data_IF_028729838970
#
_entry.id   IF_028729838970
#
_cell.length_a   1.000
_cell.length_b   1.000
_cell.length_c   1.000
_cell.angle_alpha   90.00
_cell.angle_beta   90.00
_cell.angle_gamma   90.00
#
_symmetry.space_group_name_H-M   'P 1'
#
loop_
_entity.id
_entity.type
_entity.pdbx_description
1 polymer ?
#
# COMPACT_ATOMS: atom_id res chain seq x y z
N UNK A 1 0.16 -16.40 -87.44
CA UNK A 1 1.92 -15.52 -88.63
C UNK A 1 1.32 -15.80 -89.68
N UNK A 2 1.32 -14.83 -90.13
CA UNK A 2 1.16 -14.90 -91.78
C UNK A 2 2.61 -14.54 -92.72
N UNK A 3 3.06 -15.34 -93.04
CA UNK A 3 4.29 -15.00 -93.93
C UNK A 3 4.17 -15.24 -95.48
N UNK A 4 5.21 -14.25 -95.87
CA UNK A 4 5.04 -14.32 -98.10
C UNK A 4 6.34 -14.23 -98.05
N UNK A 5 6.63 -15.22 -98.99
CA UNK A 5 7.99 -14.92 -99.76
C UNK A 5 8.14 -14.42 -100.82
N UNK A 6 9.02 -13.32 -101.31
CA UNK A 6 9.09 -12.65 -102.58
C UNK A 6 8.72 -13.38 -103.95
N UNK A 7 8.55 -14.24 -103.82
CA UNK A 7 8.89 -15.03 -104.78
C UNK A 7 6.93 -16.10 -105.17
N UNK A 8 6.41 -15.69 -104.08
CA UNK A 8 5.23 -16.07 -104.42
C UNK A 8 3.94 -14.97 -103.93
N UNK A 9 2.79 -15.54 -104.54
CA UNK A 9 1.48 -14.61 -104.93
C UNK A 9 0.31 -14.35 -103.80
N UNK A 10 0.23 -15.51 -103.27
CA UNK A 10 -0.17 -15.66 -101.39
C UNK A 10 0.50 -15.51 -100.50
N UNK A 11 -0.16 -15.30 -99.34
CA UNK A 11 0.45 -15.29 -97.98
C UNK A 11 0.15 -16.95 -97.29
N UNK A 12 1.43 -17.53 -97.01
CA UNK A 12 1.31 -18.83 -96.73
C UNK A 12 0.84 -18.94 -94.85
N UNK A 13 0.19 -19.63 -94.31
CA UNK A 13 0.04 -19.42 -92.76
C UNK A 13 0.85 -20.84 -92.45
N UNK A 14 1.57 -20.00 -91.05
CA UNK A 14 2.78 -20.66 -90.18
C UNK A 14 1.96 -21.11 -89.55
N UNK A 15 0.83 -21.22 -89.37
CA UNK A 15 0.15 -21.69 -88.05
C UNK A 15 -0.61 -20.50 -86.99
N UNK A 16 -1.49 -20.83 -86.03
CA UNK A 16 -1.85 -20.04 -84.51
C UNK A 16 -0.87 -20.45 -83.67
N UNK A 17 0.06 -19.74 -83.46
CA UNK A 17 0.48 -19.81 -81.33
C UNK A 17 0.04 -18.60 -81.04
N UNK A 18 -0.88 -19.25 -80.02
CA UNK A 18 -1.43 -18.40 -79.53
C UNK A 18 -0.87 -17.53 -78.26
N UNK A 19 -0.41 -16.18 -78.11
CA UNK A 19 0.45 -15.61 -77.16
C UNK A 19 -0.69 -15.64 -75.98
N UNK A 20 -0.52 -16.29 -75.02
CA UNK A 20 -1.20 -16.26 -73.85
C UNK A 20 -0.51 -15.28 -73.00
N UNK A 21 -1.42 -14.14 -72.96
CA UNK A 21 -1.16 -13.12 -71.63
C UNK A 21 -1.35 -13.86 -70.20
N UNK A 22 -0.03 -13.09 -70.30
CA UNK A 22 -0.22 -13.27 -68.21
C UNK A 22 -1.06 -12.56 -67.79
N UNK A 23 -1.58 -13.59 -66.81
CA UNK A 23 -3.13 -13.86 -66.21
C UNK A 23 -3.46 -12.68 -65.12
N UNK A 24 -4.00 -12.15 -65.90
CA UNK A 24 -5.58 -11.25 -65.22
C UNK A 24 -6.04 -10.97 -65.95
N UNK A 25 -7.72 -11.13 -65.35
CA UNK A 25 -8.79 -10.97 -66.34
C UNK A 25 -8.99 -11.93 -67.39
N UNK A 26 -9.41 -13.53 -66.62
CA UNK A 26 -10.22 -14.10 -67.52
C UNK A 26 -11.46 -13.87 -67.64
N UNK A 27 -11.93 -13.03 -68.73
CA UNK A 27 -13.30 -13.05 -68.60
C UNK A 27 -13.24 -13.31 -70.42
N UNK A 28 -12.85 -14.54 -70.67
CA UNK A 28 -13.61 -14.89 -72.14
C UNK A 28 -14.63 -16.03 -72.16
N UNK A 29 -15.67 -15.56 -72.78
CA UNK A 29 -16.72 -16.19 -72.59
C UNK A 29 -16.82 -16.56 -74.00
N UNK A 30 -15.50 -16.87 -74.63
CA UNK A 30 -15.52 -17.62 -76.26
C UNK A 30 -14.45 -18.45 -75.51
N UNK A 31 -13.84 -19.29 -74.33
CA UNK A 31 -13.34 -19.86 -73.95
C UNK A 31 -13.58 -21.67 -73.85
N UNK A 32 -14.98 -21.85 -73.98
CA UNK A 32 -15.84 -22.84 -73.73
C UNK A 32 -16.53 -23.45 -74.63
N UNK A 33 -16.01 -23.21 -76.04
CA UNK A 33 -16.67 -24.18 -76.89
C UNK A 33 -15.73 -25.23 -77.34
N UNK A 34 -16.30 -26.62 -77.85
CA UNK A 34 -16.02 -27.99 -77.60
C UNK A 34 -14.43 -28.12 -78.28
N UNK A 35 -13.38 -27.17 -78.42
CA UNK A 35 -11.82 -27.25 -78.58
C UNK A 35 -11.64 -26.97 -77.64
N UNK A 36 -12.12 -26.24 -76.51
CA UNK A 36 -11.28 -25.89 -74.88
C UNK A 36 -10.53 -26.81 -74.12
N UNK A 37 -10.78 -28.20 -74.80
CA UNK A 37 -9.91 -29.28 -73.72
C UNK A 37 -8.22 -29.28 -74.03
N UNK A 38 -7.92 -28.58 -75.30
CA UNK A 38 -6.80 -27.75 -74.97
C UNK A 38 -6.25 -26.78 -74.85
N UNK A 39 -7.37 -25.44 -73.95
CA UNK A 39 -6.36 -25.06 -73.52
C UNK A 39 -6.10 -24.50 -71.93
N UNK A 40 -6.15 -25.80 -71.59
CA UNK A 40 -5.80 -26.11 -69.81
C UNK A 40 -6.92 -25.37 -69.10
N UNK A 41 -7.87 -24.83 -68.99
CA UNK A 41 -9.32 -24.24 -68.58
C UNK A 41 -9.87 -25.22 -67.88
N UNK A 42 -10.64 -25.53 -66.93
CA UNK A 42 -11.51 -26.40 -66.75
C UNK A 42 -13.26 -25.81 -66.18
N UNK A 43 -12.67 -24.14 -65.64
CA UNK A 43 -14.40 -23.61 -65.36
C UNK A 43 -14.65 -22.32 -65.77
N UNK A 44 -15.77 -21.61 -65.99
CA UNK A 44 -15.79 -20.45 -65.62
C UNK A 44 -15.78 -19.94 -64.47
N UNK A 45 -15.27 -18.90 -63.78
CA UNK A 45 -15.17 -18.29 -62.50
C UNK A 45 -16.15 -16.67 -62.61
N UNK A 46 -16.15 -16.69 -61.30
CA UNK A 46 -17.26 -15.22 -61.07
C UNK A 46 -16.45 -14.24 -61.55
N UNK A 47 -16.67 -13.39 -61.93
CA UNK A 47 -15.66 -11.66 -61.99
C UNK A 47 -14.94 -11.36 -61.19
N UNK A 48 -13.56 -11.16 -60.81
CA UNK A 48 -12.85 -11.16 -60.09
C UNK A 48 -11.94 -12.03 -59.30
N UNK A 49 -12.81 -13.61 -59.49
CA UNK A 49 -11.31 -14.62 -59.46
C UNK A 49 -10.07 -14.51 -60.07
N UNK A 50 -9.28 -15.28 -59.12
CA UNK A 50 -7.86 -15.52 -60.06
C UNK A 50 -7.72 -16.84 -60.21
N UNK A 51 -7.13 -17.57 -61.52
CA UNK A 51 -6.77 -18.46 -61.99
C UNK A 51 -5.95 -19.40 -61.43
N UNK A 52 -5.97 -20.53 -60.40
CA UNK A 52 -4.43 -21.23 -60.01
C UNK A 52 -4.50 -22.60 -60.66
N UNK A 53 -3.17 -23.05 -60.77
CA UNK A 53 -2.80 -24.39 -61.57
C UNK A 53 -3.11 -25.63 -60.79
N UNK A 54 -3.78 -26.29 -61.11
CA UNK A 54 -3.71 -27.78 -60.68
C UNK A 54 -2.99 -28.77 -61.00
N UNK A 55 -1.89 -28.52 -61.62
CA UNK A 55 -0.97 -29.12 -62.17
C UNK A 55 -1.13 -30.02 -63.47
N UNK A 56 -2.37 -30.15 -63.84
CA UNK A 56 -3.07 -30.24 -65.01
C UNK A 56 -3.68 -29.31 -65.89
N UNK A 57 -4.70 -28.70 -65.10
CA UNK A 57 -5.44 -27.56 -65.52
C UNK A 57 -5.67 -26.75 -64.81
N UNK A 58 -5.76 -25.23 -65.10
CA UNK A 58 -6.02 -23.96 -64.61
C UNK A 58 -7.34 -24.01 -63.99
N UNK A 59 -8.07 -23.72 -62.91
CA UNK A 59 -9.44 -23.53 -62.39
C UNK A 59 -9.35 -21.78 -61.67
N UNK A 60 -10.63 -21.63 -61.56
CA UNK A 60 -10.57 -20.47 -61.02
C UNK A 60 -10.90 -20.13 -59.42
N UNK A 61 -10.55 -19.72 -58.33
CA UNK A 61 -10.99 -19.36 -57.15
C UNK A 61 -11.23 -18.20 -56.72
N UNK A 62 -11.79 -18.88 -55.64
CA UNK A 62 -12.66 -17.41 -54.88
C UNK A 62 -12.26 -16.90 -53.59
N UNK A 63 -11.16 -17.72 -53.28
CA UNK A 63 -10.11 -17.48 -52.34
C UNK A 63 -9.14 -16.35 -52.02
N UNK A 64 -9.25 -15.71 -53.64
CA UNK A 64 -8.27 -14.56 -54.16
C UNK A 64 -8.92 -13.86 -54.97
N UNK A 65 -9.43 -12.88 -54.65
CA UNK A 65 -10.11 -12.21 -55.85
C UNK A 65 -9.71 -10.93 -55.58
N UNK A 66 -9.68 -9.83 -57.14
CA UNK A 66 -9.42 -8.86 -57.35
C UNK A 66 -10.62 -7.84 -58.08
N UNK A 67 -11.00 -6.55 -57.19
CA UNK A 67 -12.17 -6.17 -57.13
C UNK A 67 -12.10 -4.70 -57.15
N UNK A 68 -12.31 -3.97 -57.54
CA UNK A 68 -12.58 -2.66 -57.01
C UNK A 68 -11.26 -1.79 -56.32
N UNK A 69 -10.04 -2.30 -57.06
CA UNK A 69 -8.51 -1.89 -56.49
C UNK A 69 -8.35 -2.42 -54.94
N UNK A 70 -9.31 -3.69 -55.12
CA UNK A 70 -8.93 -4.09 -53.31
C UNK A 70 -8.66 -5.82 -53.70
N UNK A 71 -7.44 -6.21 -52.98
CA UNK A 71 -6.93 -7.96 -52.80
C UNK A 71 -7.82 -7.96 -51.85
N UNK A 72 -9.00 -9.60 -51.87
CA UNK A 72 -9.24 -10.53 -51.23
C UNK A 72 -8.90 -11.65 -50.99
N UNK A 73 -8.30 -11.81 -50.18
CA UNK A 73 -8.05 -13.45 -49.39
C UNK A 73 -8.89 -13.74 -48.30
N UNK A 74 -9.63 -15.18 -49.07
CA UNK A 74 -10.82 -15.50 -47.55
C UNK A 74 -9.88 -17.13 -48.21
N UNK A 75 -9.92 -17.78 -46.28
CA UNK A 75 -10.06 -19.02 -45.86
C UNK A 75 -11.38 -19.77 -46.61
N UNK A 76 -10.91 -20.64 -46.69
CA UNK A 76 -12.27 -21.59 -47.32
C UNK A 76 -12.78 -22.39 -45.96
N UNK A 77 -14.16 -22.74 -46.12
CA UNK A 77 -15.18 -22.52 -44.78
C UNK A 77 -14.56 -23.62 -43.73
N UNK A 78 -13.16 -24.59 -43.63
CA UNK A 78 -13.09 -25.74 -42.44
C UNK A 78 -11.67 -25.06 -42.73
N UNK A 79 -10.81 -23.81 -43.02
CA UNK A 79 -9.63 -23.40 -42.81
C UNK A 79 -9.01 -23.83 -41.29
N UNK A 80 -7.86 -24.08 -40.87
CA UNK A 80 -7.29 -23.94 -39.53
C UNK A 80 -6.91 -22.93 -38.97
N UNK A 81 -6.98 -21.98 -38.08
CA UNK A 81 -6.71 -20.81 -37.74
C UNK A 81 -5.61 -20.80 -37.20
N UNK A 82 -4.42 -21.94 -36.93
CA UNK A 82 -3.42 -22.01 -36.90
C UNK A 82 -2.30 -21.62 -37.93
N UNK A 83 -2.91 -22.25 -39.24
CA UNK A 83 -2.60 -21.47 -40.17
C UNK A 83 -2.60 -20.20 -41.26
N UNK A 84 -1.82 -19.81 -41.98
CA UNK A 84 -1.71 -18.36 -42.39
C UNK A 84 -2.54 -18.42 -43.82
N UNK A 85 -3.47 -17.90 -43.96
CA UNK A 85 -4.20 -17.13 -44.72
C UNK A 85 -3.56 -16.38 -45.99
N UNK A 86 -2.34 -15.58 -45.67
CA UNK A 86 -1.24 -15.42 -46.54
C UNK A 86 -0.31 -15.01 -45.70
N UNK A 87 1.28 -15.59 -46.36
CA UNK A 87 2.19 -15.83 -46.05
C UNK A 87 3.68 -14.91 -46.60
N UNK A 88 4.36 -14.33 -46.29
CA UNK A 88 5.40 -13.91 -47.51
C UNK A 88 6.45 -15.09 -46.69
N UNK A 89 7.20 -15.60 -47.36
CA UNK A 89 8.39 -16.43 -47.06
C UNK A 89 9.76 -16.17 -47.55
N UNK A 90 10.65 -15.98 -46.80
CA UNK A 90 11.88 -16.15 -47.24
C UNK A 90 12.44 -16.96 -48.13
N UNK A 91 14.21 -16.56 -48.71
CA UNK A 91 14.77 -17.50 -49.95
C UNK A 91 14.30 -19.22 -48.87
N UNK A 92 14.77 -19.06 -47.72
CA UNK A 92 14.49 -20.60 -47.36
C UNK A 92 13.14 -21.25 -46.90
N UNK A 93 12.17 -20.52 -47.70
CA UNK A 93 10.60 -20.70 -47.20
C UNK A 93 10.56 -20.80 -45.52
N UNK A 94 11.15 -20.24 -44.73
CA UNK A 94 10.53 -19.56 -43.52
C UNK A 94 9.18 -18.16 -43.85
N UNK A 95 8.77 -18.48 -43.14
CA UNK A 95 7.37 -16.90 -42.95
C UNK A 95 7.89 -16.00 -42.54
N UNK A 96 8.30 -14.98 -43.10
CA UNK A 96 8.32 -13.34 -42.09
C UNK A 96 7.39 -12.97 -41.78
N UNK A 97 6.19 -13.00 -42.76
CA UNK A 97 5.12 -12.73 -42.13
C UNK A 97 3.71 -13.24 -42.35
N UNK A 98 2.76 -13.19 -41.69
CA UNK A 98 1.85 -14.03 -41.98
C UNK A 98 0.54 -13.41 -41.28
N UNK A 99 -0.39 -13.63 -42.02
CA UNK A 99 -2.20 -13.09 -41.76
C UNK A 99 -2.82 -14.80 -41.24
N UNK A 100 -2.88 -13.91 -40.21
CA UNK A 100 -4.61 -15.54 -39.63
C UNK A 100 -5.87 -14.82 -39.75
N UNK A 101 -6.32 -16.16 -39.31
CA UNK A 101 -7.44 -15.21 -39.28
C UNK A 101 -8.31 -14.60 -37.53
N UNK A 102 -6.92 -14.45 -36.91
CA UNK A 102 -6.80 -14.08 -35.60
C UNK A 102 -5.90 -12.69 -35.37
N UNK A 103 -5.09 -12.48 -36.54
CA UNK A 103 -4.12 -11.09 -36.60
C UNK A 103 -3.18 -11.75 -37.33
N UNK A 104 -2.07 -10.29 -37.17
CA UNK A 104 -0.94 -10.73 -38.26
C UNK A 104 0.26 -11.14 -37.00
N UNK A 105 0.99 -11.67 -37.79
CA UNK A 105 2.06 -12.14 -36.88
C UNK A 105 3.04 -11.38 -38.30
N UNK A 106 4.49 -10.90 -37.26
CA UNK A 106 6.03 -10.59 -38.35
C UNK A 106 6.96 -11.33 -37.75
N UNK A 107 7.31 -12.14 -38.07
CA UNK A 107 8.88 -12.68 -37.66
C UNK A 107 10.36 -12.46 -38.08
N UNK A 108 10.64 -11.87 -37.49
CA UNK A 108 12.04 -11.54 -37.38
C UNK A 108 12.89 -12.57 -36.72
N UNK A 109 13.96 -12.72 -37.71
CA UNK A 109 15.35 -13.29 -37.55
C UNK A 109 16.01 -12.98 -36.44
N UNK A 110 16.05 -13.89 -35.34
CA UNK A 110 17.15 -13.97 -34.83
C UNK A 110 18.22 -13.86 -34.97
N UNK A 111 18.98 -13.06 -35.42
CA UNK A 111 20.97 -13.43 -35.92
C UNK A 111 21.49 -13.14 -34.65
N UNK A 112 22.31 -14.12 -34.59
CA UNK A 112 23.19 -14.74 -32.95
C UNK A 112 24.49 -13.43 -33.13
N UNK A 113 24.22 -12.58 -33.90
CA UNK A 113 25.10 -10.79 -34.10
C UNK A 113 23.61 -10.43 -34.03
N UNK A 114 23.18 -9.43 -32.66
CA UNK A 114 22.39 -8.18 -33.38
C UNK A 114 23.34 -7.11 -32.53
N UNK A 115 23.65 -5.90 -33.83
CA UNK A 115 23.72 -4.92 -33.24
C UNK A 115 23.42 -3.76 -31.94
N UNK A 116 24.02 -3.18 -31.68
CA UNK A 116 23.93 -2.14 -30.51
C UNK A 116 22.31 -1.79 -30.04
N UNK A 117 21.24 -2.16 -30.99
CA UNK A 117 19.88 -1.72 -30.85
C UNK A 117 19.04 -3.15 -31.13
N UNK A 118 18.52 -3.50 -30.68
CA UNK A 118 17.46 -4.95 -30.20
C UNK A 118 16.53 -5.07 -31.54
N UNK A 119 16.42 -5.90 -31.93
CA UNK A 119 15.29 -6.38 -33.69
C UNK A 119 14.13 -5.36 -33.36
N UNK A 120 13.11 -4.43 -32.67
CA UNK A 120 12.28 -3.85 -33.02
C UNK A 120 12.47 -2.40 -31.79
N UNK A 121 12.66 -1.37 -33.24
CA UNK A 121 13.09 -0.06 -32.70
C UNK A 121 11.94 0.70 -33.75
N UNK A 122 11.14 1.50 -32.66
CA UNK A 122 10.20 2.85 -33.13
C UNK A 122 10.24 4.18 -33.13
N UNK A 123 10.32 4.79 -33.94
CA UNK A 123 11.23 6.07 -34.35
C UNK A 123 11.25 6.68 -35.16
N UNK A 124 10.93 7.96 -35.30
CA UNK A 124 10.85 8.96 -36.13
C UNK A 124 13.00 9.34 -36.89
N UNK A 125 13.53 9.32 -38.28
CA UNK A 125 14.04 9.31 -38.26
C UNK A 125 14.59 11.06 -39.20
N UNK A 126 14.76 11.85 -38.05
CA UNK A 126 15.09 12.95 -38.58
C UNK A 126 16.01 14.11 -37.49
N UNK A 127 16.95 14.62 -37.95
CA UNK A 127 17.96 15.65 -37.74
C UNK A 127 17.11 16.91 -37.50
N UNK A 128 16.16 17.04 -38.18
CA UNK A 128 15.37 18.53 -38.87
C UNK A 128 13.97 18.48 -37.67
N UNK A 129 13.60 19.79 -37.27
CA UNK A 129 12.63 19.94 -37.13
C UNK A 129 11.81 20.84 -38.16
N UNK A 130 10.41 19.99 -37.93
CA UNK A 130 9.04 20.96 -38.13
C UNK A 130 8.07 20.11 -39.40
N UNK A 131 7.18 19.40 -38.70
CA UNK A 131 5.64 20.22 -38.28
C UNK A 131 5.47 20.52 -39.34
N UNK A 132 3.80 19.33 -39.48
CA UNK A 132 2.63 19.43 -39.89
C UNK A 132 1.57 18.47 -39.12
N UNK A 133 0.56 18.89 -37.92
CA UNK A 133 -0.33 18.66 -38.11
C UNK A 133 -0.50 17.22 -37.53
N UNK A 134 -0.64 16.71 -36.52
CA UNK A 134 -1.14 15.53 -35.97
C UNK A 134 -0.20 14.97 -35.52
N UNK A 135 0.24 14.76 -33.71
CA UNK A 135 0.93 14.05 -33.10
C UNK A 135 1.24 12.39 -33.54
N UNK A 136 2.35 11.80 -34.62
CA UNK A 136 2.51 10.64 -34.76
C UNK A 136 2.23 9.54 -33.54
N UNK A 137 1.63 8.97 -33.62
CA UNK A 137 1.63 7.77 -32.16
C UNK A 137 2.43 6.98 -33.08
N UNK A 138 3.61 6.64 -32.15
CA UNK A 138 4.91 5.66 -33.24
C UNK A 138 4.15 4.47 -32.68
N UNK A 139 3.60 4.53 -31.38
CA UNK A 139 2.88 2.88 -31.12
C UNK A 139 2.44 3.14 -29.88
N UNK A 140 1.06 2.70 -29.99
CA UNK A 140 -0.27 2.90 -28.78
C UNK A 140 -0.26 1.20 -28.37
N UNK A 141 -0.59 1.16 -27.57
CA UNK A 141 -0.59 -0.26 -26.34
C UNK A 141 -2.40 0.26 -25.51
N UNK A 142 -3.23 -0.54 -25.75
CA UNK A 142 -4.26 -0.35 -25.32
C UNK A 142 -4.41 -1.24 -23.77
N UNK A 143 -5.38 -1.09 -22.80
CA UNK A 143 -5.25 -1.07 -21.54
C UNK A 143 -5.58 -2.56 -21.15
N UNK A 144 -6.14 -3.67 -21.73
CA UNK A 144 -6.39 -4.15 -21.10
C UNK A 144 -5.40 -5.69 -20.95
N UNK A 145 -4.08 -5.95 -21.95
CA UNK A 145 -2.79 -6.48 -20.99
C UNK A 145 -1.59 -6.05 -22.51
N UNK A 146 -0.38 -5.86 -21.61
CA UNK A 146 0.72 -5.82 -22.59
C UNK A 146 1.50 -6.85 -21.57
N UNK A 147 2.02 -7.91 -22.88
CA UNK A 147 3.29 -8.52 -22.17
C UNK A 147 4.65 -8.39 -23.16
N UNK A 148 5.64 -8.17 -22.04
CA UNK A 148 7.19 -8.22 -22.88
C UNK A 148 7.29 -9.39 -22.12
N UNK A 149 7.27 -10.74 -23.16
CA UNK A 149 8.22 -11.92 -23.42
C UNK A 149 9.44 -11.90 -23.85
N UNK A 150 10.55 -12.03 -23.21
CA UNK A 150 12.13 -12.20 -23.71
C UNK A 150 12.86 -13.28 -23.75
N UNK A 151 12.98 -14.02 -24.89
CA UNK A 151 14.54 -14.84 -25.10
C UNK A 151 15.50 -15.14 -24.12
N UNK A 152 15.60 -16.11 -22.82
CA UNK A 152 17.02 -15.98 -22.07
C UNK A 152 18.03 -16.77 -22.42
N UNK A 153 18.13 -17.21 -23.85
CA UNK A 153 19.37 -17.55 -24.71
C UNK A 153 20.49 -16.42 -24.45
N UNK A 154 21.26 -16.58 -24.01
CA UNK A 154 22.75 -15.07 -24.11
C UNK A 154 22.39 -14.11 -24.47
N UNK A 155 21.70 -12.93 -23.24
CA UNK A 155 21.90 -11.42 -23.46
C UNK A 155 22.86 -10.42 -23.38
N UNK A 156 22.96 -9.85 -23.72
CA UNK A 156 24.42 -8.43 -23.50
C UNK A 156 24.08 -8.05 -22.63
N UNK A 157 25.05 -6.71 -21.88
CA UNK A 157 24.93 -6.08 -21.22
C UNK A 157 23.67 -5.04 -20.49
N UNK A 158 23.06 -4.69 -21.54
CA UNK A 158 21.58 -3.75 -21.17
C UNK A 158 20.82 -4.11 -22.33
N UNK A 159 19.75 -5.30 -22.54
CA UNK A 159 19.18 -5.75 -23.55
C UNK A 159 17.60 -6.61 -22.32
N UNK A 160 16.41 -6.06 -22.58
CA UNK A 160 14.82 -6.09 -21.77
C UNK A 160 14.95 -5.06 -20.83
N UNK A 161 13.59 -4.38 -21.02
CA UNK A 161 13.09 -3.88 -19.86
C UNK A 161 13.57 -3.57 -18.31
N UNK A 162 14.63 -2.75 -18.34
CA UNK A 162 15.36 -3.11 -17.10
C UNK A 162 14.91 -1.78 -15.67
N UNK A 163 14.13 -2.14 -14.84
CA UNK A 163 14.56 -1.98 -13.52
C UNK A 163 15.05 -2.29 -12.33
N UNK A 164 16.50 -1.67 -12.59
CA UNK A 164 17.64 -2.31 -11.81
C UNK A 164 18.94 -1.53 -11.96
N UNK A 165 19.40 -1.55 -11.11
CA UNK A 165 20.71 -0.48 -10.08
C UNK A 165 22.04 -1.04 -11.29
N UNK A 166 22.90 0.10 -11.69
CA UNK A 166 24.04 0.69 -11.89
C UNK A 166 25.25 -0.17 -10.82
N UNK A 167 25.40 -1.73 -12.18
CA UNK A 167 26.70 -2.65 -11.28
C UNK A 167 26.74 -3.56 -12.21
N UNK A 168 27.71 -3.33 -12.69
CA UNK A 168 28.73 -4.25 -13.87
C UNK A 168 28.66 -6.36 -13.64
N UNK A 169 28.07 -6.44 -12.28
CA UNK A 169 28.50 -7.43 -11.91
C UNK A 169 26.80 -8.37 -11.91
N UNK A 170 26.81 -9.31 -12.56
CA UNK A 170 26.21 -10.96 -12.71
C UNK A 170 25.84 -11.29 -11.87
N UNK A 171 24.47 -10.79 -10.94
CA UNK A 171 24.40 -11.75 -9.88
C UNK A 171 23.34 -12.96 -10.21
N UNK A 172 22.88 -14.15 -10.11
CA UNK A 172 22.55 -15.28 -10.83
C UNK A 172 21.37 -15.29 -10.49
N UNK A 173 20.46 -14.65 -9.22
CA UNK A 173 19.30 -14.78 -8.80
C UNK A 173 18.10 -14.14 -9.83
N UNK A 174 16.97 -14.90 -10.17
CA UNK A 174 15.96 -13.82 -10.44
C UNK A 174 15.47 -12.95 -9.50
N UNK A 175 15.59 -11.66 -9.25
CA UNK A 175 14.91 -10.51 -8.27
C UNK A 175 13.94 -10.10 -8.80
N UNK A 176 12.53 -10.35 -9.06
CA UNK A 176 11.31 -9.25 -8.65
C UNK A 176 11.32 -7.86 -8.66
N UNK A 177 12.15 -6.52 -9.13
CA UNK A 177 12.12 -5.33 -8.40
C UNK A 177 11.01 -4.87 -8.07
N UNK A 178 9.94 -5.01 -9.48
CA UNK A 178 8.78 -4.24 -9.27
C UNK A 178 7.90 -4.93 -9.92
N UNK A 179 6.32 -5.26 -9.33
CA UNK A 179 5.32 -5.13 -9.66
C UNK A 179 3.91 -4.32 -9.73
N UNK A 180 3.72 -4.51 -11.31
CA UNK A 180 2.72 -3.50 -11.11
C UNK A 180 1.27 -4.29 -11.37
N UNK A 181 0.10 -4.48 -10.47
CA UNK A 181 -1.23 -4.83 -10.94
C UNK A 181 -2.13 -3.93 -11.25
N UNK A 182 -3.09 -3.91 -11.41
CA UNK A 182 -4.54 -2.66 -11.57
C UNK A 182 -4.44 -1.87 -10.46
N UNK A 183 -4.46 -2.58 -9.27
CA UNK A 183 -4.72 -1.73 -7.77
C UNK A 183 -3.29 -1.82 -6.69
N UNK A 184 -2.27 -1.86 -7.62
CA UNK A 184 -0.71 -1.99 -6.58
C UNK A 184 -0.10 -2.15 -6.91
N UNK A 185 1.37 -1.36 -6.37
CA UNK A 185 2.95 -1.46 -7.23
C UNK A 185 3.43 -1.73 -5.83
N UNK A 186 4.27 -2.90 -6.19
CA UNK A 186 5.20 -3.23 -5.22
C UNK A 186 6.59 -3.42 -5.43
N UNK A 187 7.39 -2.42 -5.01
CA UNK A 187 8.97 -2.48 -4.79
C UNK A 187 9.43 -3.12 -4.24
N UNK A 188 10.06 -4.21 -4.47
CA UNK A 188 10.86 -5.53 -3.66
C UNK A 188 12.50 -4.65 -3.48
N UNK A 189 12.48 -4.36 -2.22
CA UNK A 189 14.37 -4.36 -2.18
C UNK A 189 14.84 -5.26 -0.65
N UNK A 190 15.97 -5.81 -1.57
CA UNK A 190 16.46 -6.42 -1.15
C UNK A 190 17.22 -6.77 -0.18
N UNK A 191 17.36 -7.76 1.19
CA UNK A 191 17.82 -7.04 2.49
C UNK A 191 19.33 -7.83 2.44
N UNK A 192 19.75 -8.48 1.72
CA UNK A 192 20.58 -9.46 2.03
C UNK A 192 22.35 -9.08 0.92
N UNK A 193 22.38 -8.08 0.25
CA UNK A 193 23.45 -7.31 0.35
C UNK A 193 24.23 -6.51 0.64
N UNK A 194 25.76 -6.36 1.02
CA UNK A 194 26.07 -4.76 1.32
C UNK A 194 25.78 -3.43 0.44
N UNK A 195 25.13 -2.76 0.96
CA UNK A 195 24.07 -1.63 0.77
C UNK A 195 25.53 -0.50 0.07
N UNK A 196 25.48 -0.65 -1.30
CA UNK A 196 26.52 0.90 -1.44
C UNK A 196 25.91 2.50 -0.67
N UNK A 197 26.65 3.27 -0.81
CA UNK A 197 26.46 4.72 -0.27
C UNK A 197 25.11 5.13 -0.17
N UNK A 198 24.10 4.91 -0.93
CA UNK A 198 22.63 5.30 -1.16
C UNK A 198 22.21 3.47 -1.07
N UNK A 199 20.51 4.05 -0.06
CA UNK A 199 20.29 2.83 0.17
C UNK A 199 19.37 2.33 -0.46
N UNK A 200 18.65 0.90 -0.67
CA UNK A 200 17.84 0.74 -2.06
C UNK A 200 16.33 1.08 -2.24
N UNK A 201 15.68 2.05 -2.34
CA UNK A 201 14.91 3.00 -2.77
C UNK A 201 15.51 4.81 -2.37
N UNK A 202 15.93 5.13 -3.34
CA UNK A 202 16.31 6.78 -3.18
C UNK A 202 15.29 7.58 -4.15
N UNK A 203 14.99 8.50 -4.06
CA UNK A 203 14.22 9.53 -4.88
C UNK A 203 15.12 10.63 -4.89
N UNK A 204 15.61 11.09 -5.73
CA UNK A 204 16.59 12.74 -5.82
C UNK A 204 17.22 12.70 -7.36
N UNK A 205 17.55 14.24 -7.21
CA UNK A 205 17.96 14.66 -8.78
C UNK A 205 19.12 13.85 -8.66
N UNK A 206 19.60 13.57 -10.11
CA UNK A 206 20.98 12.66 -10.44
C UNK A 206 22.15 13.60 -10.99
N UNK A 207 22.16 15.21 -10.57
CA UNK A 207 23.00 16.03 -10.80
C UNK A 207 24.01 16.70 -9.89
N UNK A 208 25.12 16.41 -9.85
CA UNK A 208 26.23 17.34 -9.44
C UNK A 208 26.30 19.04 -9.75
N UNK A 209 24.80 19.34 -9.70
CA UNK A 209 24.77 20.88 -10.32
C UNK A 209 23.94 21.28 -9.29
N UNK A 210 24.55 22.21 -8.13
CA UNK A 210 23.53 23.62 -7.40
C UNK A 210 22.24 24.10 -8.50
N UNK A 211 21.48 24.07 -7.57
CA UNK A 211 20.82 24.96 -7.93
C UNK A 211 19.29 24.97 -8.67
N UNK A 212 18.40 24.32 -8.12
CA UNK A 212 17.21 25.34 -7.76
C UNK A 212 15.90 24.98 -6.98
N UNK A 213 15.60 25.41 -5.75
CA UNK A 213 14.37 25.54 -5.46
C UNK A 213 13.14 24.45 -5.36
N UNK A 214 13.40 23.66 -4.26
CA UNK A 214 12.10 22.92 -3.89
C UNK A 214 11.57 21.42 -4.71
N UNK A 215 12.14 20.84 -4.93
CA UNK A 215 11.66 19.88 -5.81
C UNK A 215 11.21 18.45 -4.85
N UNK A 216 9.37 18.29 -4.72
CA UNK A 216 9.28 17.56 -4.13
C UNK A 216 9.53 16.32 -4.91
N UNK A 217 10.05 15.36 -4.39
CA UNK A 217 11.09 14.27 -4.78
C UNK A 217 10.23 13.41 -3.95
N UNK A 218 9.34 12.84 -3.60
CA UNK A 218 8.19 12.26 -3.08
C UNK A 218 6.55 12.83 -2.59
N UNK A 219 5.97 12.90 -3.11
CA UNK A 219 4.29 13.29 -2.95
C UNK A 219 3.22 12.14 -3.01
N UNK A 220 2.57 12.34 -1.92
CA UNK A 220 1.56 11.42 -1.31
C UNK A 220 0.36 11.94 -1.32
N UNK A 221 -1.04 11.68 -2.03
CA UNK A 221 -2.16 12.00 -2.02
C UNK A 221 -3.28 11.22 -1.17
N UNK A 222 -4.65 12.17 -1.01
CA UNK A 222 -5.62 12.14 0.27
C UNK A 222 -5.71 10.97 0.49
N UNK A 223 -5.31 9.69 -0.45
CA UNK A 223 -6.30 8.32 0.55
C UNK A 223 -5.26 7.46 1.43
N UNK A 224 -5.30 8.44 2.45
CA UNK A 224 -4.32 7.60 3.26
C UNK A 224 -3.07 6.81 3.10
N UNK A 225 -2.25 7.52 3.28
CA UNK A 225 -1.28 6.77 3.87
C UNK A 225 -0.47 6.43 5.34
N UNK A 226 -0.51 5.02 5.63
CA UNK A 226 0.16 4.90 7.35
C UNK A 226 1.06 4.34 7.37
N UNK A 227 2.64 5.15 8.27
CA UNK A 227 3.46 4.79 8.73
C UNK A 227 2.65 3.61 9.74
N UNK A 228 2.95 2.49 9.51
CA UNK A 228 2.98 1.23 10.38
C UNK A 228 3.87 1.49 11.61
N UNK A 229 5.26 1.54 11.27
CA UNK A 229 6.58 1.56 12.75
C UNK A 229 7.00 3.25 12.90
N UNK A 230 8.33 3.52 12.74
CA UNK A 230 9.03 4.50 13.31
C UNK A 230 8.82 5.38 11.65
N UNK A 231 8.86 7.10 12.33
CA UNK A 231 9.03 7.97 11.29
C UNK A 231 10.62 7.96 11.64
N UNK A 232 11.82 8.23 10.85
CA UNK A 232 12.73 9.20 11.74
C UNK A 232 13.48 10.13 10.47
N UNK A 233 13.86 11.62 10.74
CA UNK A 233 13.76 12.30 10.32
C UNK A 233 15.69 13.04 10.84
N UNK A 234 16.50 12.58 9.67
CA UNK A 234 17.48 13.12 10.20
C UNK A 234 17.99 14.66 10.03
N UNK A 235 16.71 15.79 9.27
CA UNK A 235 16.66 17.25 9.27
C UNK A 235 15.59 17.61 9.57
N UNK A 236 15.19 18.32 8.94
CA UNK A 236 13.99 19.56 9.75
C UNK A 236 12.66 18.90 9.12
N UNK A 237 11.66 18.23 9.77
CA UNK A 237 10.96 17.98 9.10
C UNK A 237 9.25 19.49 9.42
N UNK A 238 8.96 19.78 8.08
CA UNK A 238 8.18 20.90 8.44
C UNK A 238 6.71 20.17 8.37
N UNK A 239 5.89 20.16 9.23
CA UNK A 239 4.32 19.57 9.36
C UNK A 239 3.21 21.01 9.18
N UNK A 240 2.47 20.99 8.13
CA UNK A 240 1.42 22.15 7.73
C UNK A 240 0.00 21.75 7.79
N UNK A 241 0.10 20.99 9.23
CA UNK A 241 -1.15 20.41 10.44
C UNK A 241 -0.74 19.63 10.96
N UNK A 242 -2.02 19.30 11.60
CA UNK A 242 -2.01 19.03 13.45
C UNK A 242 -1.53 17.18 13.19
N UNK A 243 -0.38 16.95 14.26
CA UNK A 243 0.01 15.18 14.58
C UNK A 243 -0.79 15.41 15.66
N UNK A 244 -1.69 14.45 14.99
CA UNK A 244 -2.18 13.47 16.69
C UNK A 244 -1.60 12.28 17.28
N UNK A 245 -1.22 12.09 18.12
CA UNK A 245 -0.89 11.04 19.03
C UNK A 245 -1.94 9.91 19.51
N UNK A 246 -3.22 10.37 19.30
CA UNK A 246 -4.38 9.91 19.98
C UNK A 246 -4.01 9.67 20.99
N UNK A 247 -3.06 10.19 21.98
CA UNK A 247 -2.52 10.45 23.14
C UNK A 247 -3.21 11.66 24.03
N UNK A 248 -3.29 12.02 25.39
CA UNK A 248 -3.31 13.04 25.49
C UNK A 248 -4.39 13.99 25.02
N UNK A 249 -5.66 13.56 24.39
CA UNK A 249 -6.52 14.60 23.69
C UNK A 249 -7.66 14.44 24.58
N UNK A 250 -7.68 16.01 25.08
CA UNK A 250 -8.98 16.34 25.99
C UNK A 250 -10.32 15.74 25.72
N UNK A 251 -11.06 15.40 26.75
CA UNK A 251 -12.22 14.91 26.31
C UNK A 251 -13.30 15.94 27.11
N UNK A 252 -14.34 16.10 27.05
CA UNK A 252 -15.13 16.66 27.64
C UNK A 252 -15.50 16.56 29.16
N UNK A 253 -15.45 17.65 30.02
CA UNK A 253 -15.13 17.02 31.31
C UNK A 253 -17.02 16.37 32.06
N UNK A 254 -16.25 15.70 33.09
CA UNK A 254 -17.31 14.60 33.67
C UNK A 254 -17.98 15.28 35.33
N UNK A 255 -19.39 15.28 35.56
CA UNK A 255 -19.33 15.60 36.95
C UNK A 255 -19.99 14.56 37.61
N UNK A 256 -19.78 13.60 38.94
CA UNK A 256 -20.06 13.43 39.76
C UNK A 256 -21.44 13.64 40.28
N UNK A 257 -21.83 12.73 41.06
CA UNK A 257 -23.25 12.88 41.89
C UNK A 257 -23.40 13.35 42.92
N UNK A 258 -21.64 13.92 43.67
CA UNK A 258 -21.82 15.11 44.20
C UNK A 258 -21.45 16.83 43.94
N UNK A 259 -21.74 16.52 42.54
CA UNK A 259 -21.59 18.07 41.46
C UNK A 259 -19.94 18.11 41.43
N UNK A 260 -18.99 17.39 41.69
CA UNK A 260 -17.47 17.83 41.56
C UNK A 260 -17.20 17.16 40.17
N UNK A 261 -16.58 18.00 39.54
CA UNK A 261 -15.90 18.16 38.08
C UNK A 261 -14.96 17.76 37.63
N UNK A 262 -14.82 16.84 36.90
CA UNK A 262 -13.68 15.95 36.37
C UNK A 262 -13.16 16.12 35.06
N UNK A 263 -11.64 16.70 34.65
CA UNK A 263 -11.30 16.62 33.29
C UNK A 263 -11.41 15.37 32.87
N UNK A 264 -11.06 15.00 31.62
CA UNK A 264 -10.91 13.56 31.24
C UNK A 264 -10.21 13.91 29.77
N UNK A 265 -9.89 12.83 29.28
CA UNK A 265 -8.71 12.58 28.49
C UNK A 265 -8.93 10.99 27.43
N UNK A 266 -8.43 11.59 26.63
CA UNK A 266 -8.31 10.31 25.82
C UNK A 266 -6.83 9.49 25.65
N UNK A 267 -6.90 8.35 25.69
CA UNK A 267 -5.54 7.51 25.71
C UNK A 267 -5.66 6.52 24.54
N UNK A 268 -5.17 6.25 23.33
CA UNK A 268 -5.41 5.37 22.60
C UNK A 268 -7.24 5.13 22.41
N UNK A 269 -7.93 4.02 22.80
CA UNK A 269 -9.24 3.72 22.43
C UNK A 269 -9.52 3.99 23.81
N UNK A 270 -9.17 4.55 25.00
CA UNK A 270 -9.78 4.46 26.27
C UNK A 270 -9.92 6.13 26.45
N UNK A 271 -11.20 6.01 27.15
CA UNK A 271 -11.13 7.71 28.14
C UNK A 271 -10.77 7.60 29.61
N UNK A 272 -10.71 8.58 30.17
CA UNK A 272 -9.54 8.36 30.94
C UNK A 272 -10.04 9.54 32.24
N UNK A 273 -10.59 9.49 33.67
CA UNK A 273 -10.31 10.71 34.19
C UNK A 273 -8.96 11.35 34.37
N UNK A 274 -8.57 12.65 34.53
CA UNK A 274 -7.70 13.20 34.30
C UNK A 274 -7.50 13.69 35.61
N UNK A 275 -8.19 13.29 36.43
CA UNK A 275 -7.93 13.83 38.23
C UNK A 275 -8.95 12.36 39.11
N UNK A 276 -8.18 12.31 39.95
CA UNK A 276 -8.05 11.54 41.17
C UNK A 276 -9.85 11.68 41.46
N UNK A 277 -10.80 10.48 41.86
CA UNK A 277 -12.32 10.51 42.34
C UNK A 277 -11.94 10.90 43.75
N UNK A 278 -13.59 11.83 43.92
CA UNK A 278 -13.63 12.91 45.29
C UNK A 278 -14.85 12.31 45.83
N UNK A 279 -15.65 11.98 45.11
CA UNK A 279 -17.21 11.50 45.31
C UNK A 279 -16.97 11.21 47.43
N UNK A 280 -18.40 11.48 48.17
CA UNK A 280 -18.68 10.92 49.09
C UNK A 280 -19.84 9.89 48.82
N UNK A 281 -20.40 8.98 47.76
CA UNK A 281 -21.37 8.81 47.82
C UNK A 281 -21.27 7.87 46.16
N UNK A 282 -21.98 6.58 46.05
CA UNK A 282 -21.78 5.76 45.18
C UNK A 282 -22.50 6.52 43.96
N UNK A 283 -22.67 6.36 42.49
CA UNK A 283 -23.48 7.09 41.68
C UNK A 283 -25.33 6.51 41.84
N UNK A 284 -25.52 5.37 42.98
CA UNK A 284 -27.07 5.57 42.84
C UNK A 284 -27.20 6.66 43.98
N UNK A 285 -26.36 7.41 44.55
CA UNK A 285 -27.10 8.39 45.66
C UNK A 285 -26.30 7.76 47.05
N UNK A 286 -26.46 6.83 47.00
CA UNK A 286 -26.13 6.10 48.65
C UNK A 286 -24.81 6.90 49.00
N UNK A 287 -24.77 7.45 50.16
CA UNK A 287 -23.34 7.56 50.70
C UNK A 287 -22.21 6.42 51.24
N UNK A 288 -21.15 6.56 51.11
CA UNK A 288 -20.26 5.64 51.71
C UNK A 288 -19.43 5.84 52.97
N UNK A 289 -19.53 4.58 53.53
CA UNK A 289 -19.51 4.36 55.11
C UNK A 289 -18.19 5.32 55.00
N UNK A 290 -17.31 6.32 56.05
CA UNK A 290 -16.76 6.85 56.75
C UNK A 290 -15.41 5.97 56.90
N UNK A 291 -15.80 4.41 56.98
CA UNK A 291 -14.92 3.46 57.68
C UNK A 291 -14.43 2.60 55.93
N UNK A 292 -14.96 3.02 55.16
CA UNK A 292 -14.35 2.54 53.45
C UNK A 292 -14.06 4.01 52.78
N UNK A 293 -13.72 5.01 53.46
CA UNK A 293 -13.23 6.22 52.56
C UNK A 293 -12.56 7.06 53.23
N UNK A 294 -11.89 7.84 53.06
CA UNK A 294 -11.00 8.85 53.74
C UNK A 294 -11.14 10.26 53.29
N UNK A 295 -11.06 11.17 53.49
CA UNK A 295 -11.14 12.79 52.90
C UNK A 295 -10.33 13.85 53.44
N UNK A 296 -9.04 14.01 52.95
CA UNK A 296 -8.03 14.33 53.88
C UNK A 296 -8.51 16.08 54.22
N UNK A 297 -8.29 16.47 55.42
CA UNK A 297 -8.18 18.30 55.65
C UNK A 297 -7.35 19.12 55.40
N UNK A 298 -5.92 17.87 54.84
CA UNK A 298 -4.80 19.22 55.04
C UNK A 298 -4.63 20.04 53.98
N UNK A 299 -3.44 20.85 53.67
CA UNK A 299 -3.15 21.95 52.45
C UNK A 299 -2.92 20.84 51.29
N UNK A 300 -2.37 19.99 51.17
CA UNK A 300 -1.89 18.43 50.14
C UNK A 300 -3.95 18.21 49.93
N UNK A 301 -4.55 18.98 49.65
CA UNK A 301 -6.09 19.16 49.26
C UNK A 301 -6.80 17.72 48.68
N UNK A 302 -8.04 17.30 49.16
CA UNK A 302 -8.55 16.47 48.18
C UNK A 302 -8.94 17.28 46.98
N UNK A 303 -8.82 18.33 46.90
CA UNK A 303 -9.03 18.85 45.00
C UNK A 303 -7.59 18.60 44.10
N UNK A 304 -6.36 17.93 44.68
CA UNK A 304 -5.41 17.58 44.24
C UNK A 304 -5.02 16.60 43.96
N UNK A 305 -5.12 15.37 45.32
CA UNK A 305 -4.95 14.23 45.49
C UNK A 305 -6.04 12.84 45.18
N UNK A 306 -7.63 14.02 45.21
CA UNK A 306 -8.26 13.00 45.08
C UNK A 306 -9.17 12.49 47.39
N UNK A 307 -9.96 11.58 46.87
CA UNK A 307 -9.63 10.64 48.28
C UNK A 307 -9.38 9.62 48.53
N UNK A 308 -9.37 9.15 49.39
CA UNK A 308 -8.79 7.29 49.71
C UNK A 308 -9.97 6.51 50.13
N UNK A 309 -10.16 5.67 49.03
CA UNK A 309 -11.25 3.91 49.35
C UNK A 309 -10.46 3.11 49.22
N UNK A 310 -11.04 2.54 50.54
CA UNK A 310 -10.64 0.84 50.47
C UNK A 310 -11.22 0.28 49.39
N UNK A 311 -10.93 -1.13 49.22
CA UNK A 311 -11.86 -2.14 48.70
C UNK A 311 -12.78 -2.25 48.48
N UNK A 312 -12.98 -2.78 49.69
CA UNK A 312 -14.77 -2.40 50.28
C UNK A 312 -15.71 -1.53 49.17
N UNK A 313 -15.63 -0.52 48.40
CA UNK A 313 -16.22 0.69 47.46
C UNK A 313 -16.15 -0.32 46.10
N UNK A 314 -15.75 -1.46 46.04
CA UNK A 314 -15.25 -1.47 44.41
C UNK A 314 -16.35 -2.45 44.05
N UNK A 315 -17.20 -2.45 42.78
CA UNK A 315 -18.63 -3.00 42.33
C UNK A 315 -18.46 -4.32 42.98
N UNK A 316 -17.19 -5.09 42.70
CA UNK A 316 -17.02 -6.34 43.33
C UNK A 316 -17.80 -6.79 44.40
N UNK A 317 -17.40 -6.03 45.38
CA UNK A 317 -17.55 -6.21 46.86
C UNK A 317 -19.14 -5.28 47.92
N UNK A 318 -19.14 -4.31 46.86
CA UNK A 318 -20.14 -3.54 47.69
C UNK A 318 -21.72 -3.90 46.61
N UNK A 319 -21.55 -4.22 45.53
CA UNK A 319 -22.82 -4.41 44.77
C UNK A 319 -22.93 -2.69 43.95
N UNK A 320 -22.17 -2.43 43.98
CA UNK A 320 -22.66 -0.38 43.57
C UNK A 320 -21.18 0.19 43.11
N UNK A 321 -21.47 0.97 41.90
CA UNK A 321 -20.75 1.93 41.33
C UNK A 321 -20.65 3.19 42.23
N UNK A 322 -19.01 3.41 42.07
CA UNK A 322 -18.50 4.23 43.03
C UNK A 322 -18.37 5.34 41.93
N UNK A 323 -17.91 5.07 40.67
CA UNK A 323 -17.33 6.28 39.75
C UNK A 323 -18.87 6.60 39.32
N UNK A 324 -18.93 8.11 38.33
CA UNK A 324 -20.06 8.66 37.92
C UNK A 324 -20.39 7.77 37.21
N UNK A 325 -22.39 8.16 36.34
CA UNK A 325 -22.80 7.22 35.73
C UNK A 325 -22.49 6.97 34.25
N UNK A 326 -21.91 5.94 34.01
CA UNK A 326 -21.15 5.68 32.58
C UNK A 326 -20.00 5.74 32.59
N UNK A 327 -19.49 5.48 33.96
CA UNK A 327 -18.07 5.43 34.39
C UNK A 327 -17.98 3.56 35.13
N UNK A 328 -16.27 3.62 35.51
CA UNK A 328 -16.32 2.37 36.22
C UNK A 328 -14.89 2.71 36.94
N UNK A 329 -14.78 1.52 37.83
CA UNK A 329 -13.04 1.39 38.28
C UNK A 329 -12.86 0.56 37.32
N UNK A 330 -11.23 0.72 36.80
CA UNK A 330 -10.75 0.22 36.21
C UNK A 330 -10.69 -1.42 36.01
N UNK A 331 -10.80 -2.34 35.19
CA UNK A 331 -9.81 -3.24 35.35
C UNK A 331 -8.74 -3.81 35.49
N UNK A 332 -8.19 -5.44 35.27
CA UNK A 332 -6.64 -5.05 34.84
C UNK A 332 -6.43 -4.95 33.63
N UNK A 333 -7.44 -5.10 32.56
CA UNK A 333 -6.97 -5.77 31.10
C UNK A 333 -7.34 -3.74 30.59
N UNK A 334 -8.11 -3.23 31.44
CA UNK A 334 -7.95 -1.63 31.12
C UNK A 334 -6.49 -0.98 31.19
N UNK A 335 -5.90 -1.43 32.95
CA UNK A 335 -4.87 -0.83 32.46
C UNK A 335 -3.33 -1.60 31.72
N UNK A 336 -3.62 -2.57 31.55
CA UNK A 336 -2.51 -2.98 30.75
C UNK A 336 -2.88 -2.44 29.63
N UNK A 337 -4.06 -2.34 28.49
CA UNK A 337 -4.30 -1.49 27.19
C UNK A 337 -3.65 0.09 27.68
N UNK A 338 -3.65 0.82 28.65
CA UNK A 338 -3.60 1.66 28.63
C UNK A 338 -1.75 1.57 28.91
N UNK A 339 -1.18 1.06 29.47
CA UNK A 339 0.30 0.68 29.56
C UNK A 339 1.07 0.41 28.62
N UNK A 340 0.76 -0.16 27.67
CA UNK A 340 0.79 -0.57 26.65
C UNK A 340 0.95 0.03 25.35
N UNK A 341 -0.44 1.30 25.24
CA UNK A 341 -0.52 2.35 24.22
C UNK A 341 0.96 3.26 24.65
N UNK A 342 1.21 3.28 26.12
CA UNK A 342 1.86 4.66 26.54
C UNK A 342 3.35 4.60 26.07
N UNK A 343 3.73 2.89 26.78
CA UNK A 343 5.00 2.22 27.08
C UNK A 343 5.60 1.13 26.20
N UNK A 344 4.50 0.44 25.14
CA UNK A 344 4.92 -0.02 24.62
C UNK A 344 4.36 -1.56 24.40
N UNK A 345 4.44 -2.56 23.83
CA UNK A 345 4.26 -4.15 24.49
C UNK A 345 5.00 -4.62 25.34
N UNK A 346 6.01 -4.08 25.53
CA UNK A 346 7.09 -4.70 26.52
C UNK A 346 7.76 -3.65 27.69
N UNK A 347 6.30 -2.97 28.05
CA UNK A 347 6.42 -1.44 28.98
C UNK A 347 6.49 -2.04 30.47
N UNK A 348 6.14 -3.24 31.07
CA UNK A 348 6.49 -4.09 32.36
C UNK A 348 8.57 -3.87 32.55
N UNK A 349 9.12 -4.50 31.51
CA UNK A 349 10.72 -4.26 30.98
C UNK A 349 11.20 -2.68 30.89
N UNK A 350 10.40 -1.82 30.86
CA UNK A 350 10.66 -0.60 30.82
C UNK A 350 9.92 0.17 31.12
N UNK A 351 9.49 0.04 32.50
CA UNK A 351 8.08 1.08 32.75
C UNK A 351 7.99 2.58 33.04
N UNK A 352 9.39 3.22 32.83
CA UNK A 352 10.21 4.48 32.57
C UNK A 352 9.74 5.00 31.89
N UNK A 353 9.23 4.16 30.58
CA UNK A 353 8.69 5.22 29.78
C UNK A 353 7.18 5.47 30.27
N UNK A 354 6.49 4.11 30.35
CA UNK A 354 5.06 5.01 30.48
C UNK A 354 4.93 5.77 31.83
N UNK A 355 5.54 5.89 32.78
CA UNK A 355 5.74 6.89 34.11
C UNK A 355 5.79 8.30 33.50
N UNK A 356 6.99 8.66 32.44
CA UNK A 356 7.12 9.65 31.69
C UNK A 356 6.08 10.16 31.56
N UNK A 357 5.34 9.75 31.23
CA UNK A 357 4.35 10.01 30.15
C UNK A 357 2.70 10.15 30.59
N UNK A 358 2.90 10.01 31.90
CA UNK A 358 1.46 9.98 32.63
C UNK A 358 1.39 10.53 34.25
N UNK A 359 3.01 11.18 34.18
CA UNK A 359 3.00 12.32 35.37
C UNK A 359 3.43 13.18 34.94
N UNK A 360 2.80 14.72 35.75
CA UNK A 360 3.18 16.14 35.87
C UNK A 360 5.07 16.01 35.45
N UNK A 361 5.09 17.08 34.82
CA UNK A 361 6.67 17.72 35.49
C UNK A 361 6.75 18.46 36.70
N UNK A 362 8.05 18.89 37.19
CA UNK A 362 7.91 19.42 38.75
C UNK A 362 7.15 21.11 38.51
N UNK A 363 7.70 21.77 37.49
CA UNK A 363 7.01 22.92 37.33
C UNK A 363 5.52 23.28 36.88
N UNK A 364 4.74 22.12 36.54
CA UNK A 364 3.46 22.28 36.34
C UNK A 364 2.52 21.82 37.56
N UNK A 365 3.50 21.58 38.72
CA UNK A 365 3.11 21.35 40.22
C UNK A 365 2.32 22.77 40.95
N UNK A 366 0.90 22.81 40.92
CA UNK A 366 0.51 24.39 41.22
C UNK A 366 1.07 24.51 42.49
N UNK A 367 1.18 26.16 42.77
CA UNK A 367 1.05 26.78 43.99
C UNK A 367 -0.07 25.79 44.73
N UNK A 368 0.20 25.26 45.84
CA UNK A 368 -0.11 23.97 47.06
C UNK A 368 -0.27 22.58 46.85
N UNK A 369 0.53 22.56 45.93
CA UNK A 369 1.35 20.63 46.07
C UNK A 369 2.26 20.74 46.93
N UNK A 370 3.03 20.00 48.04
CA UNK A 370 4.35 20.37 49.22
C UNK A 370 4.73 19.18 49.15
N UNK A 371 3.89 18.03 48.38
CA UNK A 371 4.71 16.47 48.96
C UNK A 371 4.37 15.53 47.75
N UNK A 372 4.42 15.74 46.47
CA UNK A 372 4.47 15.17 45.13
C UNK A 372 5.93 15.67 44.70
N UNK A 373 6.86 15.40 44.58
CA UNK A 373 8.08 15.35 44.14
C UNK A 373 8.88 14.58 43.15
N UNK A 374 8.18 14.34 41.91
CA UNK A 374 9.14 13.41 40.92
C UNK A 374 10.39 13.45 41.26
N UNK A 375 11.17 12.58 41.21
CA UNK A 375 12.77 12.42 40.75
C UNK A 375 13.55 12.85 39.77
N UNK A 376 12.71 14.47 39.36
CA UNK A 376 13.23 15.13 38.05
C UNK A 376 14.84 15.16 37.91
N UNK A 377 15.84 14.82 38.71
CA UNK A 377 17.35 14.84 38.62
C UNK A 377 17.76 13.89 38.03
N UNK A 378 16.91 12.65 37.84
CA UNK A 378 17.10 11.20 36.96
C UNK A 378 15.91 10.89 35.79
N UNK A 379 14.92 11.41 36.16
CA UNK A 379 13.72 11.17 34.96
C UNK A 379 12.89 12.81 34.96
N UNK A 380 13.25 12.63 33.53
CA UNK A 380 12.24 13.96 33.43
C UNK A 380 10.65 13.16 32.67
N UNK A 381 9.68 14.17 33.14
CA UNK A 381 8.65 13.86 33.11
C UNK A 381 7.48 14.74 32.45
N UNK A 382 6.98 14.12 31.62
CA UNK A 382 5.83 15.27 30.53
C UNK A 382 4.47 15.38 30.40
N UNK A 383 3.64 14.32 31.18
CA UNK A 383 2.70 14.45 31.36
C UNK A 383 1.98 14.34 29.65
N UNK A 384 2.75 14.14 28.75
CA UNK A 384 2.24 14.26 27.69
C UNK A 384 0.71 13.60 27.03
N UNK A 385 0.42 12.46 27.74
CA UNK A 385 -1.14 11.76 28.42
C UNK A 385 -2.48 12.49 28.65
N UNK A 386 -1.62 13.40 29.89
CA UNK A 386 -2.72 14.60 30.23
C UNK A 386 -3.48 13.04 31.37
N UNK A 387 -2.81 12.39 31.79
CA UNK A 387 -3.38 11.29 33.11
C UNK A 387 -3.26 11.83 34.31
N UNK A 388 -1.87 12.92 34.47
CA UNK A 388 -2.23 13.24 35.50
C UNK A 388 -1.90 12.09 36.81
N UNK A 389 -1.04 10.99 37.09
CA UNK A 389 -0.79 10.36 38.13
C UNK A 389 -0.12 10.85 38.94
N UNK A 390 -0.67 11.72 39.52
CA UNK A 390 -0.51 12.51 41.22
C UNK A 390 -0.11 11.10 42.43
N UNK A 391 1.06 11.09 42.91
CA UNK A 391 1.30 10.55 44.04
C UNK A 391 0.38 11.07 45.34
N UNK A 392 -0.57 10.18 45.44
CA UNK A 392 -1.79 10.83 46.26
C UNK A 392 -1.07 9.85 47.58
N UNK A 393 -0.44 8.60 47.19
CA UNK A 393 -0.29 7.67 48.03
C UNK A 393 -1.50 6.50 48.62
N UNK A 394 -1.12 6.29 49.95
CA UNK A 394 -2.28 5.32 50.58
C UNK A 394 -2.34 5.57 51.98
N UNK A 395 -3.35 5.21 52.70
CA UNK A 395 -3.73 5.24 54.17
C UNK A 395 -4.07 3.96 54.49
N UNK A 396 -4.50 3.97 55.57
CA UNK A 396 -4.82 2.68 56.22
C UNK A 396 -5.91 2.89 57.79
N UNK A 397 -6.50 2.11 57.94
CA UNK A 397 -7.89 1.47 59.38
C UNK A 397 -7.13 1.56 60.47
N UNK A 398 -6.99 2.28 61.39
CA UNK A 398 -6.49 2.09 62.64
C UNK A 398 -7.28 1.38 63.47
N UNK A 399 -7.74 -0.14 63.29
CA UNK A 399 -8.29 -0.95 64.18
C UNK A 399 -8.91 -0.67 65.93
N UNK A 400 -7.62 0.12 66.30
CA UNK A 400 -7.56 -0.03 67.61
C UNK A 400 -8.12 1.60 68.14
N UNK A 401 -8.09 2.34 67.09
CA UNK A 401 -8.34 4.06 67.44
C UNK A 401 -10.29 4.44 66.79
N UNK A 402 -10.33 3.27 65.82
CA UNK A 402 -11.39 3.25 65.16
C UNK A 402 -10.91 4.95 63.75
N UNK A 403 -10.14 4.75 63.63
CA UNK A 403 -9.64 6.14 62.61
C UNK A 403 -8.93 5.85 61.55
N UNK A 404 -8.57 6.91 60.75
CA UNK A 404 -7.91 6.68 59.24
C UNK A 404 -6.64 7.36 60.28
N UNK A 405 -5.34 6.68 59.16
CA UNK A 405 -4.16 7.15 59.81
C UNK A 405 -3.78 8.17 58.89
N UNK A 406 -2.76 9.38 58.69
CA UNK A 406 -2.54 10.10 57.82
C UNK A 406 -2.18 9.61 57.30
N UNK A 407 -2.22 9.98 55.35
CA UNK A 407 -2.01 9.37 54.30
C UNK A 407 -0.41 9.87 53.91
N UNK A 408 0.30 8.94 53.76
CA UNK A 408 1.86 9.10 52.61
C UNK A 408 1.59 9.44 51.45
N UNK A 409 1.41 10.83 51.64
CA UNK A 409 1.52 11.37 49.80
C UNK A 409 2.98 12.02 49.34
N UNK A 410 3.09 11.78 48.50
CA UNK A 410 4.47 12.44 47.96
C UNK A 410 5.34 10.95 47.59
N UNK A 411 5.13 10.18 47.88
CA UNK A 411 6.30 9.14 47.31
C UNK A 411 6.03 8.33 45.95
N UNK A 412 4.54 7.72 46.12
CA UNK A 412 3.76 7.28 45.39
C UNK A 412 2.56 7.38 45.04
N UNK A 413 2.13 7.05 44.00
CA UNK A 413 0.61 7.28 43.20
C UNK A 413 -0.08 5.38 43.29
N UNK A 414 -1.05 5.45 44.38
CA UNK A 414 -1.34 4.47 44.15
C UNK A 414 -2.95 4.24 43.73
N UNK A 415 -3.44 3.13 42.60
CA UNK A 415 -4.89 3.20 41.68
C UNK A 415 -5.44 1.82 42.40
N UNK A 416 -6.43 1.92 42.92
CA UNK A 416 -7.54 0.88 42.69
C UNK A 416 -7.70 0.22 41.04
N UNK A 417 -7.55 -1.04 41.23
CA UNK A 417 -8.06 -2.28 40.13
C UNK A 417 -9.17 -2.81 40.92
N UNK A 418 -10.35 -2.75 39.80
CA UNK A 418 -11.57 -3.62 39.87
C UNK A 418 -11.61 -5.27 39.70
N UNK A 419 -10.70 -5.68 40.58
CA UNK A 419 -10.64 -6.94 40.60
C UNK A 419 -11.09 -8.07 41.09
N UNK A 420 -11.04 -9.80 41.41
CA UNK A 420 -11.84 -10.68 42.15
C UNK A 420 -10.68 -10.61 43.27
N UNK A 421 -9.36 -10.84 43.13
CA UNK A 421 -7.93 -10.46 44.03
C UNK A 421 -7.61 -8.77 44.18
N UNK A 422 -7.49 -8.28 45.40
CA UNK A 422 -7.54 -7.12 45.55
C UNK A 422 -6.03 -7.06 45.13
N UNK A 423 -5.66 -5.74 43.92
CA UNK A 423 -4.58 -5.41 43.29
C UNK A 423 -4.52 -3.68 43.14
N UNK A 424 -3.60 -3.59 42.71
CA UNK A 424 -3.41 -1.99 42.41
C UNK A 424 -2.39 -1.33 41.37
N UNK A 425 -2.38 -0.35 41.21
CA UNK A 425 -1.32 0.27 40.40
C UNK A 425 -0.46 0.98 41.30
N UNK A 426 0.96 0.45 41.11
CA UNK A 426 1.77 1.64 41.49
C UNK A 426 2.65 2.16 41.01
N UNK A 427 2.89 3.47 41.07
CA UNK A 427 3.57 4.12 40.35
C UNK A 427 4.68 5.20 41.15
N UNK A 428 5.75 4.90 41.19
CA UNK A 428 6.69 5.15 42.02
C UNK A 428 7.63 6.41 41.09
N UNK A 429 7.64 7.26 42.27
CA UNK A 429 7.65 8.66 41.81
C UNK A 429 9.19 8.96 42.11
N UNK A 430 10.10 7.99 42.56
CA UNK A 430 11.63 8.32 42.65
C UNK A 430 12.19 6.99 41.66
N UNK A 431 11.53 5.83 41.40
CA UNK A 431 12.32 4.95 40.57
C UNK A 431 11.72 5.12 39.03
N UNK A 432 10.95 6.14 38.95
CA UNK A 432 10.14 5.92 38.15
C UNK A 432 9.18 4.36 37.79
N UNK A 433 9.48 3.75 38.40
CA UNK A 433 8.79 2.40 37.84
C UNK A 433 7.17 2.44 37.83
N UNK A 434 6.29 1.82 37.30
CA UNK A 434 5.50 1.56 37.02
C UNK A 434 5.04 -0.10 37.26
N UNK A 435 4.21 -0.54 38.12
CA UNK A 435 3.90 -1.95 38.45
C UNK A 435 2.48 -1.98 38.77
N UNK A 436 2.31 -3.43 38.66
CA UNK A 436 0.67 -4.02 39.45
C UNK A 436 1.02 -4.95 40.73
N UNK A 437 1.13 -4.13 41.57
CA UNK A 437 1.53 -5.12 42.91
C UNK A 437 -0.07 -5.55 43.68
N UNK A 438 -0.06 -5.93 44.87
CA UNK A 438 -0.74 -6.69 45.67
C UNK A 438 -1.00 -5.74 47.03
N UNK A 439 -1.69 -4.34 47.49
CA UNK A 439 -1.61 -3.52 48.61
C UNK A 439 -1.87 -4.33 49.65
N UNK A 440 -1.69 -3.64 50.82
CA UNK A 440 -1.76 -4.28 52.14
C UNK A 440 -2.91 -4.31 52.37
N UNK A 441 -3.79 -5.38 53.04
CA UNK A 441 -5.04 -5.73 53.71
C UNK A 441 -5.46 -4.22 54.35
N UNK A 442 -6.89 -3.63 54.44
CA UNK A 442 -7.47 -2.53 55.15
C UNK A 442 -6.88 -1.16 54.43
N UNK A 443 -5.56 -1.33 53.42
CA UNK A 443 -5.10 0.05 52.92
C UNK A 443 -6.68 0.84 51.91
N UNK A 444 -6.46 2.28 51.97
CA UNK A 444 -7.09 2.88 51.15
C UNK A 444 -6.17 3.81 49.84
N UNK A 445 -6.86 3.84 49.17
CA UNK A 445 -6.31 4.45 48.03
C UNK A 445 -6.35 5.46 47.17
N UNK A 446 -6.05 6.09 45.63
CA UNK A 446 -6.92 6.51 44.96
C UNK A 446 -7.89 5.98 43.86
N UNK A 447 -8.63 6.16 43.10
CA UNK A 447 -9.22 5.96 42.42
C UNK A 447 -9.90 6.92 41.06
N UNK A 448 -9.00 6.42 40.17
CA UNK A 448 -9.29 6.96 38.49
C UNK A 448 -10.26 6.22 37.54
N UNK A 449 -11.34 6.57 37.40
CA UNK A 449 -12.15 6.04 36.90
C UNK A 449 -12.11 6.22 35.61
N UNK A 450 -12.27 4.97 34.64
CA UNK A 450 -12.47 5.17 32.82
C UNK A 450 -13.68 5.11 32.59
N UNK A 451 -13.66 5.53 31.58
CA UNK A 451 -15.79 5.56 30.72
C UNK A 451 -15.80 4.11 30.04
N UNK A 452 -16.98 3.77 30.66
CA UNK A 452 -18.01 2.87 29.69
C UNK A 452 -18.04 3.10 28.09
N UNK A 453 -17.51 1.43 27.38
CA UNK A 453 -17.08 1.39 26.08
C UNK A 453 -18.54 1.64 25.44
#
# INVERSE_FOLDING_TARGET
>A
MLVKRTTETEFISMGTSQIVSVPYAFLADSALTAASALNGISSLGSLGNIAYSTGIAWAPTAQVSVMDSTVIVSPKPDHDPEKPIFAVTNSQGQVVMAVYETGVRFNVEGSSTKGAKGGFAVGGLTNGKADVLGTPTYFQLEPTYAQFLFDQTAKGAKGGFAVGGLGGTKLSDTLNYMIIHPDSIRFAISSTLTKGAKGGFAVGGLTNAVKSTANNYFEVTPDSTYVVNTMVSYSDMMVMGTVTTNVGVPEPPLADIDSIIYNTVRIGNQVWMAENLRTSKYSDGTPIDSMHFYSSSYPDSTVVFGNYYSDSVLAIYSGKNVCPLGWHVPNIDEWLTLLTEIGGIDWSLNSTLAFKKIVEPYDSLISGIYNWTPNQAVIYTTNETGFSARGAGSTSWDILYLKWLPPFTGGNAYFLINSATLQMVNIDGYSGSVTIDEPGSGMAMSIRCIRDN
#
